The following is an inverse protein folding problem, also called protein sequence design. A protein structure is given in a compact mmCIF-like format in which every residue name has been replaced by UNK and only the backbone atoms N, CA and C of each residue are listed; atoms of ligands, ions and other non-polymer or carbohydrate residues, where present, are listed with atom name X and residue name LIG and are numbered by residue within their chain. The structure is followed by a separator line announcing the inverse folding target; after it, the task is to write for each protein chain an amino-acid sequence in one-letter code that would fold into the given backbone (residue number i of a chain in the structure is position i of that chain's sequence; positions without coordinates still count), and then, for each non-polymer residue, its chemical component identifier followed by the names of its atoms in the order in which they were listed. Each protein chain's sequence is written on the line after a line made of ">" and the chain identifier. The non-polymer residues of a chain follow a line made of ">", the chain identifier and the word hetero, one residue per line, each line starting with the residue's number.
data_IF_536258439192
#
_entry.id   IF_536258439192
#
_cell.length_a   1.000
_cell.length_b   1.000
_cell.length_c   1.000
_cell.angle_alpha   90.00
_cell.angle_beta   90.00
_cell.angle_gamma   90.00
#
_symmetry.space_group_name_H-M   'P 1'
#
loop_
_entity.id
_entity.type
_entity.pdbx_description
1 polymer ?
#
# COMPACT_ATOMS: atom_id res chain seq x y z
N UNK A 1 -23.83 12.31 20.03
CA UNK A 1 -22.94 12.84 20.70
C UNK A 1 -21.57 12.45 20.13
N UNK A 2 -21.17 11.39 20.48
CA UNK A 2 -19.67 10.71 20.13
C UNK A 2 -19.81 10.41 18.32
N UNK A 3 -20.38 10.14 17.31
CA UNK A 3 -20.42 10.35 16.11
C UNK A 3 -20.22 11.10 15.23
N UNK A 4 -20.90 12.29 15.90
CA UNK A 4 -21.02 14.26 15.24
C UNK A 4 -19.56 14.63 15.76
N UNK A 5 -18.95 14.81 16.90
CA UNK A 5 -17.93 14.89 17.05
C UNK A 5 -16.98 14.46 16.30
N UNK A 6 -16.39 12.76 16.09
CA UNK A 6 -15.49 12.08 14.99
C UNK A 6 -15.56 13.10 13.52
N UNK A 7 -17.19 12.78 12.96
CA UNK A 7 -16.87 13.37 11.50
C UNK A 7 -16.46 15.13 11.52
N UNK A 8 -16.43 15.76 12.53
CA UNK A 8 -16.32 17.29 12.50
C UNK A 8 -14.82 17.30 12.87
N UNK A 9 -13.95 16.61 13.69
CA UNK A 9 -12.76 16.53 13.89
C UNK A 9 -11.80 15.82 12.58
N UNK A 10 -12.34 14.60 12.21
CA UNK A 10 -12.05 14.38 10.89
C UNK A 10 -11.94 15.61 9.47
N UNK A 11 -13.28 15.58 9.38
CA UNK A 11 -13.28 17.01 8.70
C UNK A 11 -12.21 18.31 8.94
N UNK A 12 -12.06 18.55 10.07
CA UNK A 12 -10.98 19.82 10.67
C UNK A 12 -9.78 18.93 10.32
N UNK A 13 -9.36 17.61 10.41
CA UNK A 13 -8.13 17.85 9.76
C UNK A 13 -7.27 17.26 8.39
N UNK A 14 -8.36 17.31 7.82
CA UNK A 14 -8.45 16.70 5.89
C UNK A 14 -8.76 18.19 5.62
N UNK A 15 -9.10 18.79 5.98
CA UNK A 15 -9.35 20.46 5.67
C UNK A 15 -7.71 21.13 6.24
N UNK A 16 -7.15 20.84 7.21
CA UNK A 16 -5.70 21.75 7.88
C UNK A 16 -5.01 21.36 6.72
N UNK A 17 -4.71 19.52 6.65
CA UNK A 17 -3.70 19.11 5.54
C UNK A 17 -3.54 19.96 3.95
N UNK A 18 -4.95 19.94 3.31
CA UNK A 18 -5.16 20.86 2.09
C UNK A 18 -4.66 21.69 2.21
N UNK A 19 -5.18 22.90 3.23
CA UNK A 19 -4.86 23.97 3.30
C UNK A 19 -3.16 24.09 3.64
N UNK A 20 -2.25 23.85 4.27
CA UNK A 20 -1.07 23.57 4.25
C UNK A 20 -0.05 23.30 3.19
N UNK A 21 -1.18 21.99 2.40
CA UNK A 21 0.18 21.47 1.11
C UNK A 21 -0.34 22.60 -0.34
N UNK A 22 -1.81 23.76 -0.26
CA UNK A 22 -1.53 24.90 -1.03
C UNK A 22 -0.61 25.71 -0.31
N UNK A 23 -0.58 26.47 0.64
CA UNK A 23 0.50 26.93 1.14
C UNK A 23 1.77 26.60 0.57
N UNK A 24 2.25 25.10 0.72
CA UNK A 24 3.21 25.02 0.41
C UNK A 24 3.73 25.20 -1.01
N UNK A 25 2.62 24.60 -1.61
CA UNK A 25 2.68 24.60 -3.02
C UNK A 25 3.38 26.09 -3.72
N UNK A 26 2.69 27.32 -3.23
CA UNK A 26 3.26 28.34 -3.45
C UNK A 26 4.55 29.21 -2.66
N UNK A 27 4.72 28.45 -2.06
CA UNK A 27 6.48 28.89 -1.33
C UNK A 27 7.15 28.21 -2.22
N UNK A 28 7.10 26.95 -3.05
CA UNK A 28 7.83 26.30 -4.28
C UNK A 28 7.70 26.88 -5.07
N UNK A 29 6.95 27.22 -5.66
CA UNK A 29 6.78 28.31 -7.06
C UNK A 29 7.23 29.61 -6.91
N UNK A 30 7.40 29.80 -5.75
CA UNK A 30 7.84 31.18 -5.55
C UNK A 30 9.61 31.15 -5.21
N UNK A 31 9.74 29.95 -4.80
CA UNK A 31 11.47 29.80 -4.88
C UNK A 31 12.07 29.17 -6.36
N UNK A 32 11.06 29.10 -7.21
CA UNK A 32 11.40 28.70 -8.94
C UNK A 32 11.40 27.27 -8.95
N UNK A 33 10.66 26.47 -7.85
CA UNK A 33 10.57 24.76 -7.82
C UNK A 33 9.25 24.76 -8.81
N UNK A 34 9.60 23.67 -9.87
CA UNK A 34 7.92 23.85 -10.01
C UNK A 34 7.35 22.19 -9.51
N UNK A 35 6.25 22.44 -8.90
CA UNK A 35 5.55 21.07 -7.75
C UNK A 35 4.92 19.97 -8.51
N UNK A 36 5.00 20.31 -9.79
CA UNK A 36 4.24 19.44 -10.40
C UNK A 36 5.33 18.36 -11.19
N UNK A 37 6.44 18.79 -10.97
CA UNK A 37 7.52 18.09 -11.65
C UNK A 37 7.95 16.78 -9.83
N UNK A 38 8.07 17.03 -8.58
CA UNK A 38 8.43 16.32 -8.04
C UNK A 38 7.00 14.93 -8.25
N UNK A 39 6.20 16.09 -8.44
CA UNK A 39 4.57 14.67 -8.24
C UNK A 39 4.39 13.56 -9.17
N UNK A 40 5.37 14.12 -10.35
CA UNK A 40 5.19 13.14 -11.60
C UNK A 40 6.12 12.02 -11.28
N UNK A 41 6.97 12.21 -10.74
CA UNK A 41 8.25 11.21 -10.92
C UNK A 41 7.48 10.12 -10.10
N UNK A 42 6.97 10.39 -8.81
CA UNK A 42 6.44 9.90 -7.20
C UNK A 42 5.16 9.02 -7.97
N UNK A 43 4.21 9.53 -8.74
CA UNK A 43 3.10 9.16 -9.16
C UNK A 43 3.14 8.12 -10.04
N UNK A 44 4.41 7.47 -11.04
CA UNK A 44 4.59 6.06 -11.09
C UNK A 44 4.65 5.09 -11.23
N UNK A 45 5.36 5.05 -9.96
CA UNK A 45 5.63 4.49 -9.23
C UNK A 45 4.81 3.99 -7.51
N UNK A 46 3.80 4.54 -7.41
CA UNK A 46 3.04 4.10 -6.61
C UNK A 46 2.26 3.64 -6.97
N UNK A 47 1.48 3.42 -8.51
CA UNK A 47 0.42 2.41 -8.78
C UNK A 47 1.58 1.03 -8.93
N UNK A 48 2.70 1.09 -9.32
CA UNK A 48 3.54 -0.15 -8.96
C UNK A 48 3.77 -0.78 -8.12
N UNK A 49 3.41 -0.12 -6.37
CA UNK A 49 3.57 -0.83 -5.38
C UNK A 49 1.91 -1.37 -4.78
N UNK A 50 1.08 -0.31 -4.99
CA UNK A 50 0.02 -0.97 -4.88
C UNK A 50 -0.77 -2.66 -6.21
N UNK A 51 -0.05 -2.87 -7.23
CA UNK A 51 0.10 -3.38 -7.94
C UNK A 51 0.15 -4.88 -7.39
N UNK A 52 1.59 -4.38 -7.07
CA UNK A 52 2.69 -6.01 -6.76
C UNK A 52 1.70 -6.29 -4.80
N UNK A 53 1.45 -5.49 -4.27
CA UNK A 53 0.59 -5.83 -2.75
C UNK A 53 -0.76 -6.25 -3.29
N UNK A 54 -1.43 -5.92 -4.46
CA UNK A 54 -2.48 -6.82 -4.73
C UNK A 54 -2.30 -8.16 -5.10
N UNK A 55 -1.16 -8.65 -5.83
CA UNK A 55 -0.42 -9.55 -6.37
C UNK A 55 -0.10 -10.41 -5.31
N UNK A 56 0.60 -10.19 -4.26
CA UNK A 56 0.85 -10.84 -3.04
C UNK A 56 -0.14 -11.07 -2.54
N UNK A 57 -1.14 -10.57 -2.23
CA UNK A 57 -2.59 -10.59 -1.55
C UNK A 57 -3.20 -11.91 -2.60
N UNK A 58 -3.23 -11.90 -3.37
CA UNK A 58 -4.00 -12.75 -4.72
C UNK A 58 -3.36 -14.10 -4.53
N UNK A 59 -2.03 -13.83 -4.34
CA UNK A 59 -1.15 -15.24 -4.58
C UNK A 59 -1.54 -15.92 -2.65
N UNK A 60 -1.38 -15.26 -1.85
CA UNK A 60 -1.40 -15.72 -0.45
C UNK A 60 -2.91 -15.93 -0.31
N UNK A 61 -3.99 -15.95 -1.08
CA UNK A 61 -5.35 -16.06 -0.85
C UNK A 61 -6.01 -17.46 -1.45
N UNK A 62 -5.07 -17.29 -2.80
CA UNK A 62 -5.25 -18.75 -3.47
C UNK A 62 -3.83 -19.60 -3.04
N UNK A 63 -2.81 -19.58 -1.98
CA UNK A 63 -2.03 -20.62 -1.53
C UNK A 63 -2.75 -20.83 -0.18
N UNK A 64 -3.57 -20.34 0.34
CA UNK A 64 -4.77 -20.15 1.63
C UNK A 64 -5.58 -21.22 0.86
N UNK A 65 -6.26 -21.09 -0.15
CA UNK A 65 -7.23 -22.09 -0.41
C UNK A 65 -6.90 -22.92 -0.57
N UNK A 66 -5.77 -23.03 -1.36
CA UNK A 66 -5.42 -24.62 -1.66
C UNK A 66 -4.70 -25.72 -0.64
N UNK A 67 -4.41 -24.89 0.68
CA UNK A 67 -3.91 -25.40 2.10
C UNK A 67 -4.95 -26.01 2.60
N UNK A 68 -6.00 -25.23 2.43
CA UNK A 68 -7.71 -25.60 3.35
C UNK A 68 -7.88 -26.64 2.29
N UNK A 69 -8.05 -27.04 1.36
CA UNK A 69 -8.75 -27.92 0.14
C UNK A 69 -7.76 -29.59 0.74
N UNK A 70 -6.38 -28.70 1.29
CA UNK A 70 -5.60 -30.16 1.09
C UNK A 70 -5.89 -30.74 2.28
N UNK A 71 -5.83 -30.22 3.33
CA UNK A 71 -5.92 -29.94 4.79
C UNK A 71 -7.21 -30.81 5.25
N UNK A 72 -8.76 -30.46 4.47
CA UNK A 72 -9.70 -30.99 4.64
C UNK A 72 -9.66 -32.61 4.27
N UNK A 73 -9.17 -33.08 3.08
CA UNK A 73 -9.26 -34.40 2.33
C UNK A 73 -8.11 -35.13 3.38
N UNK A 74 -7.23 -34.69 4.03
CA UNK A 74 -6.33 -35.70 4.62
C UNK A 74 -6.82 -35.64 5.97
N UNK A 75 -7.93 -36.13 6.31
CA UNK A 75 -8.56 -36.82 7.63
C UNK A 75 -8.65 -36.33 9.06
N UNK A 76 -7.79 -35.23 9.05
CA UNK A 76 -8.07 -34.31 10.00
C UNK A 76 -9.27 -33.38 10.33
N UNK A 77 -9.95 -33.54 11.45
CA UNK A 77 -11.24 -33.80 11.98
C UNK A 77 -10.74 -32.42 12.66
N UNK A 78 -10.63 -31.39 11.84
CA UNK A 78 -10.70 -29.87 12.63
C UNK A 78 -11.67 -29.18 11.57
N UNK A 79 -13.05 -28.69 12.22
CA UNK A 79 -13.93 -28.45 11.37
C UNK A 79 -14.10 -27.09 10.63
N UNK A 80 -14.59 -26.39 9.83
CA UNK A 80 -15.12 -25.94 8.81
C UNK A 80 -14.54 -24.41 9.25
N UNK A 81 -13.56 -23.91 10.35
CA UNK A 81 -13.39 -22.52 10.39
C UNK A 81 -11.84 -22.45 10.86
N UNK A 82 -10.97 -22.67 9.81
CA UNK A 82 -9.64 -21.92 10.09
C UNK A 82 -9.17 -20.58 9.23
N UNK A 83 -10.17 -19.57 9.96
CA UNK A 83 -9.83 -18.11 9.29
C UNK A 83 -9.06 -17.52 9.91
N UNK A 84 -8.12 -18.04 10.79
CA UNK A 84 -6.81 -17.82 11.14
C UNK A 84 -5.76 -18.04 9.75
N UNK A 85 -5.78 -19.36 8.76
CA UNK A 85 -4.93 -19.33 8.09
C UNK A 85 -4.71 -17.98 7.04
N UNK A 86 -6.58 -18.13 6.49
CA UNK A 86 -6.78 -16.72 5.61
C UNK A 86 -6.04 -15.31 6.34
N UNK A 87 -6.32 -15.26 7.59
CA UNK A 87 -5.79 -13.45 8.01
C UNK A 87 -4.47 -13.80 8.52
N UNK A 88 -3.59 -14.83 8.20
CA UNK A 88 -2.17 -14.51 8.48
C UNK A 88 -1.61 -14.53 6.98
N UNK A 89 -2.01 -15.58 5.77
CA UNK A 89 -1.29 -15.94 4.55
C UNK A 89 -1.33 -14.82 3.75
N UNK A 90 -2.79 -13.88 3.95
CA UNK A 90 -2.80 -12.49 2.77
C UNK A 90 -2.05 -11.65 3.38
N UNK A 91 -1.73 -11.21 4.58
CA UNK A 91 -1.20 -9.64 4.83
C UNK A 91 0.16 -9.97 4.98
N UNK A 92 0.71 -11.48 5.16
CA UNK A 92 2.15 -11.90 5.05
C UNK A 92 2.51 -11.66 3.78
N UNK A 93 2.31 -12.58 2.82
CA UNK A 93 2.17 -12.44 0.98
C UNK A 93 2.28 -11.25 0.37
N UNK A 94 0.77 -10.48 0.90
CA UNK A 94 1.09 -9.22 0.46
C UNK A 94 2.30 -8.45 1.03
N UNK A 95 2.81 -8.48 2.27
CA UNK A 95 3.03 -7.93 2.94
C UNK A 95 5.18 -7.94 1.63
N UNK A 96 5.49 -9.55 1.88
CA UNK A 96 6.32 -9.79 0.96
C UNK A 96 6.23 -9.18 -0.88
N UNK A 97 5.29 -9.15 -1.14
CA UNK A 97 4.77 -8.03 -2.16
C UNK A 97 5.79 -6.69 -2.62
N UNK A 98 4.96 -6.08 -1.25
CA UNK A 98 5.59 -4.62 -0.47
C UNK A 98 7.23 -4.41 -0.78
N UNK A 99 7.84 -5.57 -0.07
CA UNK A 99 9.01 -5.33 0.17
C UNK A 99 9.81 -5.80 -1.60
N UNK A 100 9.46 -6.70 -2.76
CA UNK A 100 9.91 -6.74 -3.60
C UNK A 100 9.33 -5.34 -4.31
N UNK A 101 8.46 -4.77 -3.70
CA UNK A 101 7.87 -3.51 -4.81
C UNK A 101 9.53 -2.31 -4.33
N UNK A 102 9.83 -2.08 -2.92
CA UNK A 102 10.89 -1.23 -2.45
C UNK A 102 12.00 -1.36 -2.88
N UNK A 103 12.74 -2.90 -3.18
CA UNK A 103 13.77 -3.47 -3.79
C UNK A 103 13.76 -2.97 -5.25
N UNK A 104 12.92 -2.97 -6.27
CA UNK A 104 12.91 -2.82 -7.52
C UNK A 104 12.90 -1.32 -7.94
N UNK A 105 12.11 -0.48 -7.16
CA UNK A 105 11.98 0.88 -6.79
C UNK A 105 13.37 1.26 -6.41
N UNK A 106 14.09 1.00 -5.84
CA UNK A 106 15.28 1.29 -5.25
C UNK A 106 16.27 0.86 -6.30
N UNK A 107 16.46 0.13 -7.29
CA UNK A 107 16.72 -0.45 -8.43
C UNK A 107 16.71 0.76 -9.49
N UNK A 108 15.76 0.67 -9.97
CA UNK A 108 15.67 1.83 -10.65
C UNK A 108 16.47 3.10 -10.60
N UNK A 109 15.49 3.90 -8.68
CA UNK A 109 16.67 5.04 -9.15
C UNK A 109 17.84 5.49 -8.95
N UNK A 110 18.55 3.76 -8.24
CA UNK A 110 20.31 3.73 -8.64
C UNK A 110 20.64 3.85 -10.15
N UNK A 111 19.95 3.44 -10.92
CA UNK A 111 19.98 3.53 -12.23
C UNK A 111 20.19 4.67 -12.48
N UNK A 112 18.99 5.59 -12.73
CA UNK A 112 18.64 6.90 -12.87
C UNK A 112 19.83 7.57 -12.29
N UNK A 113 20.51 7.76 -11.03
CA UNK A 113 21.66 8.41 -10.65
C UNK A 113 22.67 8.16 -10.87
N UNK A 114 23.27 6.97 -11.76
CA UNK A 114 24.80 6.74 -12.23
C UNK A 114 24.39 7.27 -13.76
N UNK A 115 23.42 7.89 -14.22
CA UNK A 115 23.40 8.08 -15.61
C UNK A 115 23.80 9.68 -15.88
N UNK A 116 23.68 10.36 -14.29
CA UNK A 116 24.48 11.79 -14.29
C UNK A 116 25.69 11.57 -13.73
#
# INVERSE_FOLDING_TARGET
>A
MIPIVLFICAATTLFGIFYLRNKENMALIERGINPRESYRKFGSLAYLKYALMMIGAGIGLLIAYLIDINMVTRGFGVGPQHPALYFSLIPICAGIGLVLSYNIEKKEMQKYLNKE
#
